data_IF_792215564404
#
_entry.id   IF_792215564404
#
_cell.length_a   1.000
_cell.length_b   1.000
_cell.length_c   1.000
_cell.angle_alpha   90.00
_cell.angle_beta   90.00
_cell.angle_gamma   90.00
#
_symmetry.space_group_name_H-M   'P 1'
#
loop_
_entity.id
_entity.type
_entity.pdbx_description
1 polymer ?
#
# COMPACT_ATOMS: atom_id res chain seq x y z
N UNK A 1 -44.39 -59.65 -0.32
CA UNK A 1 -43.29 -59.23 -0.51
C UNK A 1 -42.96 -57.65 -0.61
N UNK A 2 -42.60 -57.13 0.19
CA UNK A 2 -42.64 -55.58 -0.03
C UNK A 2 -40.75 -55.29 0.25
N UNK A 3 -40.58 -55.04 -1.09
CA UNK A 3 -39.20 -54.15 -0.95
C UNK A 3 -39.29 -52.87 -0.29
N UNK A 4 -38.70 -52.40 0.04
CA UNK A 4 -38.45 -50.95 0.97
C UNK A 4 -36.72 -50.60 -0.04
N UNK A 5 -37.01 -49.97 -0.87
CA UNK A 5 -35.69 -48.70 -1.26
C UNK A 5 -35.24 -47.97 -0.25
N UNK A 6 -34.42 -48.28 -0.20
CA UNK A 6 -33.85 -47.14 1.29
C UNK A 6 -32.88 -46.09 0.32
N UNK A 7 -33.69 -44.83 0.00
CA UNK A 7 -32.59 -43.52 -0.73
C UNK A 7 -32.15 -42.89 0.50
N UNK A 8 -30.66 -43.35 -0.04
CA UNK A 8 -29.43 -42.67 0.75
C UNK A 8 -29.31 -41.00 0.20
N UNK A 9 -29.93 -39.91 0.82
CA UNK A 9 -29.39 -38.67 0.54
C UNK A 9 -28.07 -38.50 1.23
N UNK A 10 -27.26 -38.66 0.04
CA UNK A 10 -25.62 -37.73 0.22
C UNK A 10 -26.10 -35.54 0.11
N UNK A 11 -25.73 -36.00 1.22
CA UNK A 11 -24.94 -34.40 1.75
C UNK A 11 -24.10 -34.10 1.24
N UNK A 12 -23.77 -33.38 0.34
CA UNK A 12 -22.51 -33.07 -0.12
C UNK A 12 -22.50 -31.53 0.79
N UNK A 13 -21.52 -31.46 1.81
CA UNK A 13 -21.09 -30.14 2.57
C UNK A 13 -19.92 -29.51 1.78
N UNK A 14 -20.48 -28.69 1.15
CA UNK A 14 -20.04 -28.02 0.13
C UNK A 14 -18.97 -26.96 1.40
N UNK A 15 -18.02 -26.78 1.75
CA UNK A 15 -16.82 -26.24 2.80
C UNK A 15 -16.07 -25.23 1.47
N UNK A 16 -17.07 -24.10 2.13
CA UNK A 16 -16.59 -22.63 1.45
C UNK A 16 -15.27 -22.24 2.32
N UNK A 17 -14.23 -23.17 1.83
CA UNK A 17 -12.83 -22.62 2.45
C UNK A 17 -13.00 -20.65 1.42
N UNK A 18 -13.54 -20.27 2.76
CA UNK A 18 -12.84 -18.24 2.28
C UNK A 18 -11.12 -18.42 2.66
N UNK A 19 -11.05 -18.35 1.20
CA UNK A 19 -8.96 -17.92 1.52
C UNK A 19 -9.53 -16.46 1.94
N UNK A 20 -8.49 -16.36 2.84
CA UNK A 20 -8.46 -15.04 3.71
C UNK A 20 -7.46 -14.20 2.90
N UNK A 21 -7.82 -13.60 1.40
CA UNK A 21 -6.56 -12.83 1.03
C UNK A 21 -5.76 -11.75 1.68
N UNK A 22 -4.49 -12.47 2.06
CA UNK A 22 -3.60 -11.68 2.91
C UNK A 22 -3.27 -10.54 2.22
N UNK A 23 -3.68 -9.80 1.84
CA UNK A 23 -2.75 -8.43 1.08
C UNK A 23 -1.30 -8.24 1.13
N UNK A 24 -1.13 -7.38 0.17
CA UNK A 24 0.54 -7.44 0.25
C UNK A 24 1.47 -7.02 1.63
N UNK A 25 2.42 -7.77 1.48
CA UNK A 25 3.33 -7.47 2.94
C UNK A 25 4.12 -5.56 2.57
N UNK A 26 3.81 -4.56 3.28
CA UNK A 26 4.28 -3.12 2.90
C UNK A 26 5.62 -3.52 3.86
N UNK A 27 6.11 -4.37 4.40
CA UNK A 27 7.55 -4.33 5.28
C UNK A 27 8.79 -3.95 4.03
N UNK A 28 9.95 -3.18 4.57
CA UNK A 28 11.05 -3.01 3.53
C UNK A 28 10.37 -1.40 2.67
N UNK A 29 11.37 -1.64 1.36
CA UNK A 29 11.69 0.25 1.14
C UNK A 29 10.94 -0.25 -0.61
N UNK A 30 10.23 1.04 -0.74
CA UNK A 30 9.68 0.71 -2.08
C UNK A 30 9.94 2.27 -2.62
N UNK A 31 9.83 2.03 -4.52
CA UNK A 31 10.04 3.33 -5.03
C UNK A 31 8.52 3.76 -5.24
N UNK A 32 8.25 5.10 -4.90
CA UNK A 32 6.87 5.66 -5.27
C UNK A 32 7.52 5.78 -6.98
N UNK A 33 6.92 5.08 -7.77
CA UNK A 33 6.51 5.69 -9.14
C UNK A 33 5.24 6.24 -9.63
N UNK A 34 4.60 6.27 -9.23
CA UNK A 34 3.53 7.39 -9.26
C UNK A 34 2.98 8.25 -8.30
N UNK A 35 2.08 9.42 -8.85
CA UNK A 35 1.39 10.15 -7.76
C UNK A 35 0.82 11.04 -8.52
N UNK A 36 -0.74 10.70 -7.91
CA UNK A 36 -1.77 11.19 -8.70
C UNK A 36 -2.46 10.53 -9.92
N UNK A 37 -1.90 9.53 -10.26
CA UNK A 37 -2.17 8.53 -11.50
C UNK A 37 -1.14 9.04 -12.74
N UNK A 38 0.17 10.00 -12.52
CA UNK A 38 0.89 10.38 -13.48
C UNK A 38 2.64 9.84 -12.82
N UNK A 39 2.98 8.98 -13.88
CA UNK A 39 4.26 8.46 -13.58
C UNK A 39 5.48 9.98 -12.84
N UNK A 40 5.94 9.18 -12.20
CA UNK A 40 7.29 10.26 -11.45
C UNK A 40 8.43 10.23 -12.13
N UNK A 41 8.87 11.72 -12.89
CA UNK A 41 9.81 11.73 -13.99
C UNK A 41 11.07 11.96 -12.51
N UNK A 42 11.98 11.05 -12.11
CA UNK A 42 12.87 11.04 -11.38
C UNK A 42 13.94 12.10 -12.10
N UNK A 43 14.16 12.31 -13.03
CA UNK A 43 15.27 13.22 -13.76
C UNK A 43 14.63 14.95 -13.04
N UNK A 44 13.70 15.06 -12.46
CA UNK A 44 12.90 16.45 -12.07
C UNK A 44 13.26 16.50 -10.66
N UNK A 45 13.74 15.43 -9.99
CA UNK A 45 13.40 14.81 -8.07
C UNK A 45 15.33 14.86 -8.03
N UNK A 46 15.36 15.76 -7.06
CA UNK A 46 16.87 15.67 -6.43
C UNK A 46 17.67 14.34 -5.83
N UNK A 47 16.33 13.49 -5.14
CA UNK A 47 16.62 12.28 -4.10
C UNK A 47 15.41 11.38 -5.17
N UNK A 48 15.67 10.44 -5.55
CA UNK A 48 14.91 9.10 -5.74
C UNK A 48 13.60 9.15 -4.21
N UNK A 49 12.06 8.95 -5.43
CA UNK A 49 11.33 9.03 -4.07
C UNK A 49 10.85 7.86 -3.56
N UNK A 50 10.86 7.96 -2.00
CA UNK A 50 10.96 6.54 -1.41
C UNK A 50 9.66 6.54 -0.24
N UNK A 51 9.06 5.06 -0.30
CA UNK A 51 8.83 4.82 1.02
C UNK A 51 9.43 3.50 1.88
N UNK A 52 9.85 3.40 2.61
CA UNK A 52 10.23 1.97 3.57
C UNK A 52 8.85 1.96 4.80
N UNK A 53 8.75 0.84 5.51
CA UNK A 53 7.52 0.76 6.27
C UNK A 53 8.36 -0.39 6.99
N UNK A 54 8.64 0.21 8.60
CA UNK A 54 8.77 -1.13 9.19
C UNK A 54 7.66 -1.46 10.36
N UNK A 55 6.71 -2.20 10.15
CA UNK A 55 5.04 -2.60 10.34
C UNK A 55 5.42 -2.95 11.77
N UNK A 56 6.52 -3.70 11.82
CA UNK A 56 6.51 -4.15 13.54
C UNK A 56 6.92 -3.26 14.55
N UNK A 57 7.06 -1.37 14.33
CA UNK A 57 7.43 -0.49 15.10
C UNK A 57 6.36 0.65 14.65
N UNK A 58 5.42 0.31 13.70
CA UNK A 58 4.72 1.36 13.49
C UNK A 58 5.36 2.34 12.45
N UNK A 59 6.48 2.38 11.96
CA UNK A 59 7.26 3.34 11.22
C UNK A 59 7.27 3.09 9.80
N UNK A 60 7.46 4.25 9.66
CA UNK A 60 7.28 4.83 8.09
C UNK A 60 8.73 6.14 7.57
N UNK A 61 9.65 5.82 6.51
CA UNK A 61 10.61 6.56 6.36
C UNK A 61 10.67 6.61 4.77
N UNK A 62 11.81 7.65 4.28
CA UNK A 62 11.72 7.83 2.64
C UNK A 62 12.10 9.07 2.48
N UNK A 63 12.15 9.26 1.33
CA UNK A 63 12.15 10.71 0.80
C UNK A 63 11.35 10.79 -0.36
N UNK A 64 11.10 12.29 -0.20
CA UNK A 64 9.79 13.10 -0.89
C UNK A 64 10.28 13.35 -2.15
N UNK A 65 11.70 13.28 -3.00
CA UNK A 65 12.00 13.51 -3.94
C UNK A 65 12.96 14.68 -3.53
N UNK A 66 13.04 15.37 -2.66
CA UNK A 66 14.21 16.73 -2.33
C UNK A 66 14.22 15.97 -0.53
N UNK A 67 13.25 16.57 0.42
CA UNK A 67 13.48 15.98 2.13
C UNK A 67 13.01 14.54 2.25
N UNK A 68 13.77 14.12 3.44
CA UNK A 68 13.53 13.39 3.85
C UNK A 68 11.91 13.07 4.63
N UNK A 69 11.54 11.70 4.80
CA UNK A 69 10.51 11.81 5.39
C UNK A 69 10.64 10.56 6.36
N UNK A 70 9.96 11.08 7.96
CA UNK A 70 9.76 10.05 9.17
C UNK A 70 8.03 10.36 9.45
N UNK A 71 7.56 9.21 9.98
CA UNK A 71 6.53 8.92 11.22
C UNK A 71 6.18 7.98 11.44
N UNK A 72 4.82 7.87 11.41
CA UNK A 72 4.07 6.55 12.43
C UNK A 72 3.21 6.32 11.04
N UNK A 73 3.24 4.62 10.73
CA UNK A 73 2.35 4.62 9.62
C UNK A 73 1.91 3.52 10.64
N UNK A 74 0.56 3.54 10.87
CA UNK A 74 -0.39 2.25 11.65
C UNK A 74 -1.00 1.44 10.38
N UNK A 75 -0.39 -0.04 10.26
CA UNK A 75 -0.96 -0.69 9.41
C UNK A 75 -1.77 -1.83 10.04
N UNK A 76 -3.18 -2.25 9.68
CA UNK A 76 -4.14 -3.18 9.81
C UNK A 76 -3.97 -4.09 8.26
N UNK A 77 -3.13 -5.03 8.26
CA UNK A 77 -3.00 -6.06 7.22
C UNK A 77 -4.13 -6.80 7.28
N UNK A 78 -4.93 -7.01 8.02
CA UNK A 78 -5.95 -7.85 7.53
C UNK A 78 -7.26 -7.03 7.08
N UNK A 79 -7.45 -5.78 7.06
CA UNK A 79 -8.48 -4.62 6.66
C UNK A 79 -7.71 -4.25 5.43
N UNK A 80 -6.37 -4.08 5.55
CA UNK A 80 -5.66 -3.45 4.34
C UNK A 80 -5.75 -1.64 4.22
N UNK A 81 -6.00 -1.73 6.06
CA UNK A 81 -6.05 -0.18 5.79
C UNK A 81 -4.78 0.61 6.41
N UNK A 82 -4.49 1.57 5.98
CA UNK A 82 -2.86 2.61 6.88
C UNK A 82 -3.42 3.75 7.19
N UNK A 83 -3.11 4.19 8.54
CA UNK A 83 -3.26 5.59 9.27
C UNK A 83 -1.49 5.95 9.41
N UNK A 84 -1.39 7.49 8.98
CA UNK A 84 -0.02 7.64 8.41
C UNK A 84 -0.42 8.75 9.81
N UNK A 85 0.44 9.29 10.58
CA UNK A 85 0.32 9.84 11.81
C UNK A 85 1.94 10.66 11.92
N UNK A 86 1.96 12.08 11.97
CA UNK A 86 3.15 12.75 12.45
C UNK A 86 4.02 12.37 11.56
N UNK A 87 3.32 12.95 10.51
CA UNK A 87 5.03 12.80 8.98
C UNK A 87 5.59 14.21 9.12
N UNK A 88 6.61 13.90 9.62
CA UNK A 88 7.93 14.55 9.41
C UNK A 88 8.77 14.34 8.00
N UNK A 89 9.27 15.93 7.81
CA UNK A 89 10.64 16.08 6.76
C UNK A 89 11.49 16.89 7.15
N UNK A 90 12.56 16.95 6.45
CA UNK A 90 13.64 18.13 6.65
C UNK A 90 13.20 19.42 5.79
N UNK A 91 13.63 20.02 5.87
CA UNK A 91 13.56 21.86 5.66
C UNK A 91 14.70 22.15 4.09
N UNK A 92 15.19 21.32 3.07
CA UNK A 92 15.69 21.50 2.59
C UNK A 92 14.86 22.28 1.14
N UNK A 93 15.96 22.89 0.52
CA UNK A 93 15.02 23.87 -0.53
C UNK A 93 15.89 22.93 -1.63
N UNK A 94 15.20 22.23 -2.70
CA UNK A 94 15.60 21.67 -4.17
C UNK A 94 15.31 22.50 -4.73
N UNK A 95 15.52 22.24 -6.56
CA UNK A 95 15.32 23.51 -7.64
C UNK A 95 13.89 23.02 -7.74
N UNK A 96 13.50 22.12 -7.56
CA UNK A 96 11.97 21.38 -8.13
C UNK A 96 11.82 20.59 -6.85
N UNK A 97 10.23 21.22 -6.17
CA UNK A 97 9.67 20.89 -4.99
C UNK A 97 8.38 20.13 -5.51
N UNK A 98 8.11 20.10 -6.61
CA UNK A 98 6.37 19.93 -7.35
C UNK A 98 6.15 18.48 -7.19
N UNK A 99 7.09 17.35 -7.10
CA UNK A 99 6.95 16.27 -6.84
C UNK A 99 6.46 15.77 -5.53
N UNK A 100 7.58 15.93 -4.23
CA UNK A 100 7.48 16.41 -3.01
C UNK A 100 6.03 17.06 -2.45
N UNK A 101 5.70 17.99 -3.20
CA UNK A 101 4.50 18.73 -2.11
C UNK A 101 3.54 17.75 -3.12
N UNK A 102 3.21 17.15 -4.09
CA UNK A 102 2.28 16.29 -4.29
C UNK A 102 2.63 14.65 -3.47
N UNK A 103 3.70 14.24 -3.04
CA UNK A 103 3.71 13.21 -2.38
C UNK A 103 3.23 13.04 -1.21
N UNK A 104 3.93 14.48 -0.06
CA UNK A 104 3.18 14.89 1.27
C UNK A 104 1.82 14.99 0.86
N UNK A 105 0.88 15.88 0.26
CA UNK A 105 -0.24 15.80 0.05
C UNK A 105 -1.55 14.44 -0.22
N UNK A 106 -0.69 13.47 -0.72
CA UNK A 106 -0.96 12.32 -1.15
C UNK A 106 -1.31 11.81 0.10
N UNK A 107 0.00 11.73 0.83
CA UNK A 107 0.09 11.04 2.08
C UNK A 107 -1.02 11.22 3.46
N UNK A 108 -1.18 12.06 3.16
CA UNK A 108 -3.20 12.77 4.06
C UNK A 108 -3.81 12.40 3.53
N UNK A 109 -3.71 12.19 2.42
CA UNK A 109 -5.22 11.25 1.89
C UNK A 109 -5.42 9.53 2.32
N UNK A 110 -4.23 8.92 2.51
CA UNK A 110 -4.00 7.85 2.09
C UNK A 110 -4.35 7.08 3.61
N UNK A 111 -5.63 5.91 3.17
CA UNK A 111 -6.26 5.23 4.10
C UNK A 111 -6.19 3.81 3.88
N UNK A 112 -6.13 3.19 2.85
CA UNK A 112 -5.92 1.66 2.84
C UNK A 112 -4.61 1.63 1.32
N UNK A 113 -4.70 0.70 1.34
CA UNK A 113 -3.23 0.47 0.34
C UNK A 113 -4.32 -1.46 -0.64
N UNK A 114 -3.86 -1.50 -1.41
CA UNK A 114 -4.07 -3.03 -2.05
C UNK A 114 -2.86 -3.45 -3.11
N UNK A 115 -2.89 -4.58 -4.13
CA UNK A 115 -2.17 -5.18 -4.35
C UNK A 115 -2.52 -4.79 -5.98
N UNK A 116 -1.41 -4.31 -6.75
CA UNK A 116 -1.42 -3.92 -8.03
C UNK A 116 -0.93 -4.86 -9.19
N UNK A 117 -0.59 -4.47 -10.50
CA UNK A 117 0.17 -4.79 -11.24
C UNK A 117 1.34 -5.11 -10.87
N UNK A 118 2.44 -6.71 -11.81
CA UNK A 118 4.15 -6.95 -11.34
C UNK A 118 4.21 -6.77 -9.98
N UNK A 119 3.40 -6.97 -8.67
CA UNK A 119 3.97 -6.74 -7.39
C UNK A 119 4.26 -5.29 -7.11
N UNK A 120 3.59 -4.61 -7.61
CA UNK A 120 3.45 -3.54 -7.01
C UNK A 120 1.78 -3.31 -5.94
N UNK A 121 2.17 -2.00 -5.41
CA UNK A 121 0.96 -1.59 -4.29
C UNK A 121 0.56 -0.15 -4.38
N UNK A 122 -0.72 -0.15 -4.56
CA UNK A 122 -1.55 1.43 -4.37
C UNK A 122 -1.67 1.54 -3.61
N UNK A 123 -1.03 3.01 -2.74
CA UNK A 123 -2.05 3.52 -1.63
C UNK A 123 -3.17 4.68 -2.51
N UNK A 124 -4.36 4.32 -1.56
CA UNK A 124 -5.36 4.90 -1.73
C UNK A 124 -6.35 5.66 -0.57
N UNK A 125 -7.43 6.21 -0.87
CA UNK A 125 -8.01 6.98 -0.25
C UNK A 125 -9.31 6.12 0.30
N UNK A 126 -10.03 6.77 0.94
CA UNK A 126 -11.07 6.09 1.84
C UNK A 126 -12.16 5.69 0.61
N UNK A 127 -12.15 6.39 -0.27
CA UNK A 127 -12.90 5.96 -1.16
C UNK A 127 -12.58 5.06 -2.61
N UNK A 128 -11.12 4.88 -2.50
CA UNK A 128 -10.53 3.36 -3.05
C UNK A 128 -9.87 3.84 -3.92
N UNK A 129 -9.91 5.09 -4.37
CA UNK A 129 -8.90 6.00 -5.78
C UNK A 129 -7.39 5.75 -5.38
N UNK A 130 -6.83 5.62 -6.44
CA UNK A 130 -5.39 5.87 -6.19
C UNK A 130 -4.52 7.18 -6.01
N UNK A 131 -3.97 7.13 -5.16
CA UNK A 131 -3.48 8.39 -4.53
C UNK A 131 -1.68 8.01 -4.85
N UNK A 132 -0.82 6.92 -4.42
CA UNK A 132 0.37 6.60 -5.01
C UNK A 132 0.27 5.08 -5.18
N UNK A 133 1.31 5.08 -6.19
CA UNK A 133 1.70 3.67 -6.45
C UNK A 133 3.66 3.11 -6.50
N UNK A 134 3.48 2.21 -5.75
CA UNK A 134 4.35 1.91 -4.96
C UNK A 134 5.12 0.16 -5.72
N UNK A 135 6.51 0.54 -6.07
CA UNK A 135 7.32 -0.88 -6.42
C UNK A 135 8.10 -0.73 -5.56
N UNK A 136 8.56 -2.03 -5.10
CA UNK A 136 9.03 -2.83 -4.28
C UNK A 136 10.44 -2.33 -4.89
N UNK A 137 11.17 -2.38 -3.91
CA UNK A 137 13.05 -2.40 -4.20
C UNK A 137 13.56 -3.89 -4.68
N UNK A 138 14.44 -4.02 -5.66
CA UNK A 138 15.25 -5.20 -5.76
C UNK A 138 16.38 -4.95 -4.35
N UNK A 139 16.25 -6.20 -4.01
CA UNK A 139 17.06 -6.15 -2.43
C UNK A 139 19.23 -6.35 -3.69
#
# INVERSE_FOLDING_TARGET
MKHILLAAAAIALSSCSATKTIGPDLNGEWDIVEVNGAAIDTTKTEFRPTLGFEIAKDYVYGCAGCNSINGIARVNTAKQTINFKEIGTTLMLCANMEYEQQILKALEGVKAYKGAKDGRVDLTNASGKTLMTLKKQAK
#
